data_IF_845525874790
#
_entry.id   IF_845525874790
#
_cell.length_a   1.000
_cell.length_b   1.000
_cell.length_c   1.000
_cell.angle_alpha   90.00
_cell.angle_beta   90.00
_cell.angle_gamma   90.00
#
_symmetry.space_group_name_H-M   'P 1'
#
loop_
_entity.id
_entity.type
_entity.pdbx_description
1 polymer ?
#
# COMPACT_ATOMS: atom_id res chain seq x y z
N UNK A 1 -7.89 13.13 28.97
CA UNK A 1 -8.54 12.05 27.91
C UNK A 1 -8.97 12.40 26.73
N UNK A 2 -9.29 13.72 26.01
CA UNK A 2 -9.21 13.26 24.90
C UNK A 2 -8.17 14.01 23.97
N UNK A 3 -6.72 14.61 24.53
CA UNK A 3 -5.35 15.14 24.65
C UNK A 3 -4.62 13.23 24.44
N UNK A 4 -4.60 12.60 25.55
CA UNK A 4 -4.08 11.38 25.11
C UNK A 4 -4.81 10.74 24.11
N UNK A 5 -5.70 10.80 24.13
CA UNK A 5 -6.14 10.52 22.62
C UNK A 5 -5.83 10.14 21.51
N UNK A 6 -5.84 11.96 21.45
CA UNK A 6 -5.12 12.59 20.25
C UNK A 6 -3.53 12.45 19.86
N UNK A 7 -2.65 12.23 20.92
CA UNK A 7 -1.30 11.93 20.99
C UNK A 7 -1.22 10.01 20.73
N UNK A 8 -2.09 9.81 21.08
CA UNK A 8 -2.07 8.62 21.07
C UNK A 8 -2.73 8.03 19.26
N UNK A 9 -3.83 8.01 18.88
CA UNK A 9 -4.08 8.45 17.22
C UNK A 9 -3.08 8.53 16.72
N UNK A 10 -2.46 10.12 16.92
CA UNK A 10 -0.97 10.74 15.94
C UNK A 10 0.09 9.69 16.11
N UNK A 11 0.57 8.98 17.28
CA UNK A 11 1.28 7.68 17.57
C UNK A 11 1.39 6.82 16.06
N UNK A 12 0.04 6.08 16.92
CA UNK A 12 -0.41 5.16 15.95
C UNK A 12 -0.56 5.91 14.24
N UNK A 13 -0.84 6.77 13.85
CA UNK A 13 -1.32 6.88 12.41
C UNK A 13 0.39 7.25 11.91
N UNK A 14 1.18 7.69 12.95
CA UNK A 14 2.63 7.80 12.01
C UNK A 14 3.55 6.75 11.96
N UNK A 15 3.47 5.82 13.09
CA UNK A 15 4.05 4.88 12.68
C UNK A 15 3.54 3.43 11.56
N UNK A 16 2.20 3.77 11.71
CA UNK A 16 1.34 3.20 11.03
C UNK A 16 1.77 3.30 8.80
N UNK A 17 1.58 4.54 8.88
CA UNK A 17 2.55 5.62 7.84
C UNK A 17 3.58 4.68 7.58
N UNK A 18 4.69 5.12 7.97
CA UNK A 18 5.82 4.88 8.61
C UNK A 18 6.51 3.32 7.90
N UNK A 19 5.99 2.71 8.82
CA UNK A 19 5.68 0.69 8.17
C UNK A 19 4.94 0.62 6.66
N UNK A 20 3.96 1.25 6.14
CA UNK A 20 3.16 0.95 4.62
C UNK A 20 3.88 1.66 3.78
N UNK A 21 4.30 2.65 3.84
CA UNK A 21 5.38 3.58 2.76
C UNK A 21 7.03 2.81 3.11
N UNK A 22 7.42 2.57 3.99
CA UNK A 22 8.73 2.33 4.05
C UNK A 22 9.02 0.90 3.78
N UNK A 23 8.75 -0.12 4.05
CA UNK A 23 8.57 -1.45 2.87
C UNK A 23 8.41 -1.69 1.62
N UNK A 24 8.06 -0.69 1.19
CA UNK A 24 7.71 -0.79 -0.48
C UNK A 24 8.84 0.50 -1.26
N UNK A 25 9.66 1.15 -0.17
CA UNK A 25 10.89 1.67 -0.52
C UNK A 25 12.29 1.03 -0.13
N UNK A 26 11.85 0.14 1.15
CA UNK A 26 12.99 -1.04 0.99
C UNK A 26 13.04 -1.67 0.17
N UNK A 27 12.09 -2.42 -0.42
CA UNK A 27 12.14 -3.26 -1.18
C UNK A 27 12.66 -2.76 -2.35
N UNK A 28 12.13 -1.22 -3.18
CA UNK A 28 12.72 -0.83 -3.93
C UNK A 28 14.76 -0.30 -4.33
N UNK A 29 14.71 -0.44 -2.77
CA UNK A 29 16.21 0.35 -2.56
C UNK A 29 17.55 -0.91 -2.15
N UNK A 30 16.57 -1.98 -1.43
CA UNK A 30 17.38 -2.81 -0.67
C UNK A 30 17.73 -3.84 -1.43
N UNK A 31 15.84 -4.52 -1.41
CA UNK A 31 15.79 -6.09 -1.37
C UNK A 31 16.12 -6.13 -3.09
N UNK A 32 15.76 -5.28 -3.87
CA UNK A 32 15.80 -5.37 -5.52
C UNK A 32 17.46 -5.70 -5.67
N UNK A 33 18.52 -5.05 -4.80
CA UNK A 33 19.99 -5.06 -4.92
C UNK A 33 20.44 -6.62 -4.06
N UNK A 34 19.90 -6.95 -3.25
CA UNK A 34 20.21 -7.85 -2.87
C UNK A 34 20.08 -8.66 -3.90
N UNK A 35 18.78 -9.13 -4.41
CA UNK A 35 18.27 -9.98 -5.51
C UNK A 35 18.90 -10.05 -6.69
N UNK A 36 19.72 -9.22 -6.90
CA UNK A 36 21.04 -9.28 -7.86
C UNK A 36 21.91 -10.43 -8.07
N UNK A 37 22.30 -10.62 -6.29
CA UNK A 37 22.89 -12.09 -5.90
C UNK A 37 22.73 -12.78 -5.82
N UNK A 38 21.07 -13.36 -6.43
CA UNK A 38 20.60 -14.78 -5.99
C UNK A 38 21.53 -15.53 -7.51
N UNK A 39 21.79 -16.51 -7.40
CA UNK A 39 22.45 -16.86 -8.39
C UNK A 39 21.29 -18.09 -9.27
N UNK A 40 20.14 -18.06 -9.11
CA UNK A 40 19.11 -17.85 -9.96
C UNK A 40 18.15 -17.29 -10.37
N UNK A 41 17.13 -17.27 -11.16
CA UNK A 41 15.65 -16.78 -11.52
C UNK A 41 14.67 -17.21 -10.31
N UNK A 42 14.51 -18.57 -10.19
CA UNK A 42 13.41 -19.32 -9.02
C UNK A 42 14.18 -18.56 -7.66
N UNK A 43 15.39 -18.97 -7.59
CA UNK A 43 16.06 -18.48 -6.30
C UNK A 43 15.47 -16.93 -5.88
N UNK A 44 15.60 -15.92 -6.92
CA UNK A 44 15.05 -14.42 -6.70
C UNK A 44 13.48 -14.22 -6.90
N UNK A 45 13.02 -15.27 -7.02
CA UNK A 45 11.59 -15.08 -7.14
C UNK A 45 10.67 -15.48 -5.54
N UNK A 46 11.17 -16.51 -5.19
CA UNK A 46 11.36 -17.34 -3.47
C UNK A 46 11.36 -16.68 -2.93
N UNK A 47 12.90 -15.49 -2.72
CA UNK A 47 13.23 -14.61 -2.02
C UNK A 47 11.86 -13.91 -1.92
N UNK A 48 11.92 -13.42 -3.31
CA UNK A 48 10.94 -12.23 -3.25
C UNK A 48 9.51 -12.29 -2.43
N UNK A 49 9.07 -13.73 -2.89
CA UNK A 49 7.35 -13.90 -2.38
C UNK A 49 7.47 -14.44 -1.11
N UNK A 50 8.27 -14.80 -0.29
CA UNK A 50 8.73 -14.47 1.13
C UNK A 50 8.54 -13.36 1.74
N UNK A 51 9.60 -12.76 1.36
CA UNK A 51 9.83 -11.18 1.79
C UNK A 51 8.42 -10.36 1.40
N UNK A 52 7.37 -10.44 0.49
CA UNK A 52 6.16 -9.93 0.54
C UNK A 52 5.00 -10.92 1.33
N UNK A 53 5.25 -11.94 1.56
CA UNK A 53 4.13 -12.75 2.49
C UNK A 53 4.83 -12.29 3.56
N UNK A 54 6.08 -11.77 4.18
CA UNK A 54 5.76 -11.53 5.43
C UNK A 54 5.53 -10.42 5.97
N UNK A 55 6.11 -9.12 4.91
CA UNK A 55 6.05 -7.88 5.01
C UNK A 55 4.06 -7.87 4.98
N UNK A 56 3.44 -8.12 4.30
CA UNK A 56 1.81 -8.29 4.32
C UNK A 56 1.47 -8.39 5.42
N UNK A 57 1.94 -9.45 6.44
CA UNK A 57 1.57 -9.25 8.15
C UNK A 57 1.55 -8.46 8.51
N UNK A 58 2.55 -7.60 8.41
CA UNK A 58 2.57 -6.63 8.86
C UNK A 58 1.89 -5.24 8.49
N UNK A 59 2.13 -5.04 6.95
CA UNK A 59 1.72 -4.33 6.54
C UNK A 59 -0.01 -3.93 6.05
N UNK A 60 -0.55 -5.55 6.21
CA UNK A 60 -2.40 -5.39 6.40
C UNK A 60 -2.47 -4.52 8.14
N UNK A 61 -2.71 -5.03 8.93
CA UNK A 61 -2.04 -3.60 10.35
C UNK A 61 -2.18 -2.90 10.27
N UNK A 62 -1.09 -2.23 9.90
CA UNK A 62 -0.46 -1.21 9.69
C UNK A 62 -1.54 -0.04 8.63
N UNK A 63 -2.23 -1.16 7.80
CA UNK A 63 -3.22 0.16 6.76
C UNK A 63 -4.20 0.42 7.53
N UNK A 64 -4.97 -0.74 8.82
CA UNK A 64 -6.02 -0.68 9.22
C UNK A 64 -5.57 -0.01 10.62
N UNK A 65 -4.30 0.83 11.22
CA UNK A 65 -4.04 1.27 12.30
C UNK A 65 -3.75 2.83 12.08
N UNK A 66 -3.48 3.38 10.72
CA UNK A 66 -3.32 4.30 9.67
C UNK A 66 -4.54 4.80 9.32
N UNK A 67 -5.54 4.02 9.04
CA UNK A 67 -6.87 4.70 8.94
C UNK A 67 -7.58 4.92 10.15
N UNK A 68 -7.90 3.43 10.91
CA UNK A 68 -8.59 4.07 12.17
C UNK A 68 -7.59 5.23 12.61
N UNK A 69 -7.05 5.38 12.98
CA UNK A 69 -6.17 6.36 13.67
C UNK A 69 -6.79 7.86 13.07
N UNK A 70 -6.13 8.07 11.87
CA UNK A 70 -6.86 9.38 11.08
C UNK A 70 -8.50 9.60 11.31
N UNK A 71 -9.10 8.36 10.99
CA UNK A 71 -10.42 8.79 11.81
C UNK A 71 -10.59 9.16 12.59
N UNK A 72 -10.14 8.91 13.68
CA UNK A 72 -10.00 9.19 15.32
C UNK A 72 -9.56 10.73 15.07
N UNK A 73 -8.82 10.91 14.49
CA UNK A 73 -7.81 12.34 14.44
C UNK A 73 -9.01 13.46 13.77
N UNK A 74 -9.55 13.01 13.00
CA UNK A 74 -10.19 13.74 11.61
C UNK A 74 -11.41 13.84 12.84
N UNK A 75 -11.95 13.45 13.66
CA UNK A 75 -13.54 13.65 14.63
C UNK A 75 -13.04 14.68 15.48
N UNK A 76 -11.58 14.56 16.06
CA UNK A 76 -11.44 15.12 16.67
C UNK A 76 -10.62 16.80 16.75
N UNK A 77 -10.65 16.63 15.46
CA UNK A 77 -9.82 18.00 14.49
C UNK A 77 -11.32 18.53 14.06
N UNK A 78 -12.41 17.83 14.16
CA UNK A 78 -13.70 18.58 13.32
C UNK A 78 -14.32 19.22 14.41
N UNK A 79 -14.19 19.14 15.51
CA UNK A 79 -14.32 20.64 17.04
C UNK A 79 -13.56 21.14 17.56
N UNK A 80 -12.41 21.38 16.13
CA UNK A 80 -11.40 22.73 16.82
C UNK A 80 -11.74 23.70 15.42
N UNK A 81 -11.78 25.00 15.90
CA UNK A 81 -11.95 25.55 14.51
C UNK A 81 -10.59 26.28 14.02
N UNK A 82 -10.58 25.86 12.86
CA UNK A 82 -9.52 25.94 11.89
C UNK A 82 -9.38 26.87 10.76
N UNK A 83 -8.70 27.58 10.34
CA UNK A 83 -8.66 28.46 9.11
C UNK A 83 -8.82 27.31 8.01
N UNK A 84 -8.99 28.42 6.83
CA UNK A 84 -9.91 28.12 5.45
C UNK A 84 -8.73 26.90 4.87
N UNK A 85 -7.75 27.41 4.74
CA UNK A 85 -5.85 27.01 4.57
C UNK A 85 -5.94 25.38 4.99
N UNK A 86 -5.93 25.39 6.58
CA UNK A 86 -5.50 23.93 7.03
C UNK A 86 -7.00 23.19 6.87
N UNK A 87 -8.26 23.70 7.02
CA UNK A 87 -9.41 22.80 6.18
C UNK A 87 -9.22 22.26 4.70
N UNK A 88 -8.46 23.34 3.95
CA UNK A 88 -7.86 22.57 2.60
C UNK A 88 -7.36 21.55 2.83
N UNK A 89 -6.28 21.67 3.30
CA UNK A 89 -5.13 20.40 3.96
C UNK A 89 -5.77 19.01 4.45
N UNK A 90 -6.68 19.31 5.34
CA UNK A 90 -7.53 18.31 5.60
C UNK A 90 -7.99 17.19 4.65
N UNK A 91 -8.72 17.77 3.73
CA UNK A 91 -9.76 17.67 2.40
C UNK A 91 -8.25 16.89 1.65
N UNK A 92 -7.61 17.58 1.24
CA UNK A 92 -6.57 16.96 0.11
C UNK A 92 -6.28 15.64 0.91
N UNK A 93 -5.87 15.64 2.31
CA UNK A 93 -5.30 14.20 2.91
C UNK A 93 -6.46 13.57 3.15
N UNK A 94 -7.51 13.63 3.45
CA UNK A 94 -8.60 12.51 3.38
C UNK A 94 -8.82 12.26 1.67
N UNK A 95 -8.68 12.63 0.94
CA UNK A 95 -8.38 11.91 -0.64
C UNK A 95 -7.22 11.16 -0.82
N UNK A 96 -6.07 11.73 -0.07
CA UNK A 96 -5.12 11.12 -0.23
C UNK A 96 -4.59 9.35 0.89
N UNK A 97 -5.82 9.92 2.00
CA UNK A 97 -6.12 8.38 2.39
C UNK A 97 -6.68 7.19 1.83
N UNK A 98 -7.93 8.09 1.21
CA UNK A 98 -8.93 6.93 0.80
C UNK A 98 -7.98 6.46 -0.84
N UNK A 99 -7.35 7.32 -1.17
CA UNK A 99 -6.73 6.60 -2.48
C UNK A 99 -5.74 5.89 -2.07
N UNK A 100 -5.33 6.08 -1.15
CA UNK A 100 -4.09 4.52 -0.30
C UNK A 100 -4.82 3.60 0.32
N UNK A 101 -6.12 3.50 0.57
CA UNK A 101 -6.81 2.61 0.77
C UNK A 101 -7.42 1.68 -0.24
N UNK A 102 -8.09 2.36 -1.28
CA UNK A 102 -8.61 2.05 -2.18
C UNK A 102 -7.52 1.26 -3.13
N UNK A 103 -6.05 1.88 -3.41
CA UNK A 103 -5.31 1.07 -4.14
C UNK A 103 -4.66 -0.32 -3.36
N UNK A 104 -4.77 0.21 -1.86
CA UNK A 104 -4.28 -0.78 -1.12
C UNK A 104 -4.41 -2.24 -1.45
N UNK A 105 -6.28 -2.00 -0.84
CA UNK A 105 -7.28 -2.89 -1.06
C UNK A 105 -7.06 -3.76 -2.87
N UNK A 106 -7.12 -2.95 -3.98
CA UNK A 106 -6.90 -3.62 -4.87
C UNK A 106 -5.98 -4.22 -5.44
N UNK A 107 -4.54 -3.78 -4.63
CA UNK A 107 -3.37 -4.56 -4.87
C UNK A 107 -3.05 -6.14 -4.49
N UNK A 108 -4.13 -5.84 -3.11
CA UNK A 108 -4.14 -7.28 -2.10
C UNK A 108 -5.41 -8.00 -3.03
N UNK A 109 -6.21 -7.61 -3.43
CA UNK A 109 -7.15 -8.54 -4.52
C UNK A 109 -6.28 -9.30 -5.82
N UNK A 110 -5.90 -7.97 -6.49
CA UNK A 110 -4.84 -8.49 -7.64
C UNK A 110 -3.62 -9.25 -7.24
N UNK A 111 -3.06 -9.01 -5.77
CA UNK A 111 -2.09 -10.02 -5.71
C UNK A 111 -2.19 -11.63 -5.77
N UNK A 112 -3.92 -11.79 -5.32
CA UNK A 112 -4.62 -13.09 -4.63
C UNK A 112 -4.75 -13.75 -6.15
N UNK A 113 -5.09 -12.70 -7.54
CA UNK A 113 -5.48 -13.25 -8.23
C UNK A 113 -3.83 -13.60 -9.29
N UNK A 114 -3.21 -13.08 -9.17
CA UNK A 114 -1.34 -13.22 -9.58
C UNK A 114 -1.16 -14.77 -8.95
N UNK A 115 -1.23 -14.75 -7.55
CA UNK A 115 -0.66 -16.14 -7.26
C UNK A 115 -1.68 -17.37 -7.67
N UNK A 116 -2.67 -17.01 -7.98
CA UNK A 116 -3.66 -17.96 -8.70
C UNK A 116 -3.30 -18.60 -10.27
N UNK A 117 -3.30 -17.17 -10.97
CA UNK A 117 -2.57 -17.70 -11.86
C UNK A 117 -1.08 -18.30 -12.11
N UNK A 118 -0.34 -17.99 -11.22
CA UNK A 118 1.14 -18.44 -10.91
C UNK A 118 0.90 -20.23 -10.80
N UNK A 119 -0.03 -20.18 -9.93
CA UNK A 119 -0.16 -21.88 -9.51
C UNK A 119 -1.08 -22.60 -10.78
N UNK A 120 -1.60 -22.02 -11.59
CA UNK A 120 -2.19 -22.45 -12.94
C UNK A 120 -1.11 -22.77 -13.88
N UNK A 121 -0.24 -21.86 -14.31
CA UNK A 121 1.51 -21.74 -14.75
C UNK A 121 2.22 -23.14 -14.50
N UNK A 122 2.45 -23.08 -13.31
CA UNK A 122 3.12 -23.85 -12.85
C UNK A 122 2.92 -25.24 -12.81
N UNK A 123 1.09 -25.79 -12.63
CA UNK A 123 0.30 -27.08 -13.03
C UNK A 123 0.46 -27.53 -14.25
N UNK A 124 0.40 -26.68 -15.39
CA UNK A 124 0.64 -26.86 -16.93
C UNK A 124 1.57 -27.36 -17.33
N UNK A 125 3.12 -26.77 -16.71
CA UNK A 125 4.16 -27.11 -17.18
C UNK A 125 4.43 -28.70 -16.18
N UNK A 126 4.08 -28.55 -15.06
CA UNK A 126 4.36 -30.35 -14.67
C UNK A 126 3.43 -31.23 -15.46
N UNK A 127 2.31 -31.09 -15.89
CA UNK A 127 1.73 -31.61 -16.73
C UNK A 127 2.50 -32.26 -18.02
N UNK A 128 2.92 -31.53 -18.61
CA UNK A 128 3.65 -31.03 -19.81
C UNK A 128 5.14 -32.08 -19.54
N UNK A 129 5.69 -32.09 -18.64
CA UNK A 129 6.72 -32.83 -18.57
C UNK A 129 6.09 -34.56 -18.35
N UNK A 130 5.21 -34.85 -17.59
CA UNK A 130 4.50 -36.08 -17.37
C UNK A 130 3.80 -37.13 -18.99
N UNK A 131 3.65 -35.68 -19.70
CA UNK A 131 3.27 -36.43 -21.04
C UNK A 131 3.81 -36.65 -22.36
N UNK A 132 5.08 -36.18 -21.94
CA UNK A 132 5.98 -36.58 -23.05
C UNK A 132 6.11 -37.57 -23.93
N UNK A 133 5.32 -38.25 -23.54
CA UNK A 133 4.99 -40.10 -24.48
C UNK A 133 3.19 -39.99 -24.59
N UNK A 134 2.57 -39.34 -24.93
CA UNK A 134 1.63 -39.21 -25.47
C UNK A 134 1.32 -38.18 -26.46
N UNK A 135 0.88 -38.84 -27.62
CA UNK A 135 0.28 -38.29 -29.01
C UNK A 135 0.09 -36.72 -29.50
N UNK A 136 0.68 -36.64 -30.73
CA UNK A 136 1.01 -35.75 -31.51
C UNK A 136 -0.19 -34.37 -31.98
N UNK A 137 -1.52 -34.57 -31.49
CA UNK A 137 -2.89 -34.15 -31.32
C UNK A 137 -2.92 -33.05 -30.34
N UNK A 138 -2.85 -33.16 -28.93
CA UNK A 138 -3.01 -32.39 -27.74
C UNK A 138 -2.16 -30.74 -28.36
N UNK A 139 -0.88 -31.25 -28.61
CA UNK A 139 -0.05 -30.26 -28.63
C UNK A 139 -0.35 -28.57 -28.24
N UNK A 140 -1.39 -28.38 -29.78
CA UNK A 140 -1.90 -26.65 -30.42
C UNK A 140 -2.73 -26.22 -29.21
N UNK A 141 -3.34 -27.31 -27.95
CA UNK A 141 -4.09 -26.89 -27.28
C UNK A 141 -3.54 -26.50 -25.90
N UNK A 142 -2.91 -27.57 -25.70
CA UNK A 142 -2.16 -26.96 -24.75
C UNK A 142 -0.86 -25.97 -24.57
N UNK A 143 -0.53 -25.39 -25.67
CA UNK A 143 0.42 -24.43 -26.16
C UNK A 143 -0.32 -23.04 -25.73
N UNK A 144 -1.74 -23.40 -26.42
CA UNK A 144 -3.09 -21.80 -27.04
C UNK A 144 -3.14 -21.57 -25.27
N UNK A 145 -3.82 -22.97 -24.15
CA UNK A 145 -3.54 -22.34 -22.88
C UNK A 145 -2.60 -21.95 -22.14
N UNK A 146 -1.57 -22.27 -22.31
CA UNK A 146 0.29 -21.95 -22.00
C UNK A 146 0.06 -19.85 -22.08
N UNK A 147 -0.17 -20.04 -23.25
CA UNK A 147 0.12 -18.47 -23.88
C UNK A 147 -1.18 -17.62 -23.07
N UNK A 148 -2.35 -18.45 -23.08
CA UNK A 148 -3.21 -17.50 -22.64
C UNK A 148 -2.82 -17.04 -21.08
N UNK A 149 -2.49 -18.33 -19.90
CA UNK A 149 -1.87 -17.55 -18.76
C UNK A 149 -1.25 -17.23 -18.81
N UNK A 150 0.05 -17.32 -19.70
CA UNK A 150 1.15 -16.25 -19.41
C UNK A 150 0.64 -14.32 -19.46
N UNK A 151 -0.70 -14.45 -20.75
CA UNK A 151 -0.70 -13.50 -21.39
C UNK A 151 -1.66 -12.42 -20.25
N UNK A 152 -2.40 -13.23 -19.28
CA UNK A 152 -3.45 -13.12 -17.97
C UNK A 152 -2.30 -12.60 -16.69
N UNK A 153 -0.93 -13.39 -16.99
CA UNK A 153 -0.46 -13.35 -15.47
C UNK A 153 0.63 -12.03 -16.12
N UNK A 154 1.26 -11.95 -17.27
CA UNK A 154 1.52 -10.42 -17.40
C UNK A 154 0.78 -9.72 -17.17
N UNK A 155 -0.59 -9.27 -17.62
CA UNK A 155 -1.62 -8.46 -17.23
C UNK A 155 -1.53 -7.87 -15.92
N UNK A 156 -1.80 -8.98 -14.93
CA UNK A 156 -1.79 -8.93 -13.87
C UNK A 156 -0.98 -8.05 -12.75
N UNK A 157 0.37 -8.70 -13.31
CA UNK A 157 1.89 -7.98 -12.93
C UNK A 157 2.03 -6.38 -13.44
N UNK A 158 1.51 -6.29 -14.56
CA UNK A 158 1.67 -4.89 -15.03
C UNK A 158 0.43 -3.68 -14.02
N UNK A 159 -0.61 -4.13 -13.63
CA UNK A 159 -2.10 -3.57 -12.54
C UNK A 159 -1.50 -4.03 -11.39
N UNK A 160 -0.48 -4.78 -10.63
CA UNK A 160 0.07 -4.98 -9.72
C UNK A 160 1.09 -3.59 -9.30
N UNK A 161 2.11 -3.69 -10.73
CA UNK A 161 3.25 -2.57 -10.49
C UNK A 161 2.56 -1.32 -10.49
N UNK A 162 1.57 -0.96 -11.37
CA UNK A 162 0.90 0.57 -11.38
C UNK A 162 -0.23 0.76 -9.81
N UNK A 163 -0.82 -0.12 -9.53
CA UNK A 163 -1.02 0.06 -7.99
C UNK A 163 0.03 0.14 -7.27
N UNK A 164 1.21 -0.64 -7.23
CA UNK A 164 2.11 -0.22 -6.06
C UNK A 164 2.68 1.20 -6.10
N UNK A 165 2.79 1.53 -7.50
CA UNK A 165 3.56 3.04 -7.36
C UNK A 165 2.19 4.23 -6.94
N UNK A 166 0.61 3.98 -7.17
CA UNK A 166 -0.26 5.30 -7.24
C UNK A 166 0.07 4.85 -5.27
N UNK A 167 -0.36 3.74 -5.04
CA UNK A 167 -0.36 3.78 -3.71
C UNK A 167 0.48 4.18 -2.93
N UNK A 168 1.93 4.56 -3.45
CA UNK A 168 3.40 4.83 -2.98
C UNK A 168 2.78 6.67 -3.04
N UNK A 169 2.53 6.74 -4.05
CA UNK A 169 2.58 8.29 -4.25
C UNK A 169 1.31 8.78 -3.02
N UNK A 170 0.23 8.54 -3.46
CA UNK A 170 -0.80 8.46 -1.90
C UNK A 170 -0.05 8.85 -0.56
N UNK A 171 0.30 7.40 -0.32
CA UNK A 171 1.36 7.42 0.92
C UNK A 171 2.21 8.70 1.09
N UNK A 172 3.16 8.58 0.14
CA UNK A 172 4.23 10.28 0.49
C UNK A 172 3.12 11.86 0.19
N UNK A 173 2.30 11.45 -0.76
CA UNK A 173 1.56 12.97 -0.16
C UNK A 173 0.92 13.25 1.27
N UNK A 174 0.70 11.94 1.62
CA UNK A 174 -0.21 12.31 2.84
C UNK A 174 0.76 12.42 4.40
N UNK A 175 2.45 11.77 4.02
CA UNK A 175 3.36 11.85 4.68
C UNK A 175 3.85 13.77 4.83
N UNK A 176 4.11 14.13 3.55
CA UNK A 176 4.24 15.52 2.98
C UNK A 176 3.41 16.61 3.91
N UNK A 177 2.30 16.45 3.56
CA UNK A 177 0.68 17.03 4.36
C UNK A 177 0.67 17.53 5.45
N UNK A 178 1.35 16.42 6.16
CA UNK A 178 0.88 15.76 7.63
C UNK A 178 1.86 17.10 8.46
N UNK A 179 2.96 17.62 8.10
CA UNK A 179 3.60 19.03 9.14
C UNK A 179 2.54 19.88 8.63
N UNK A 180 2.05 20.46 7.51
CA UNK A 180 1.62 21.78 6.95
C UNK A 180 0.00 21.69 8.09
N UNK A 181 -0.35 20.55 8.11
CA UNK A 181 -1.54 20.63 8.59
C UNK A 181 -1.02 20.70 10.15
N UNK A 182 -0.38 20.04 10.44
CA UNK A 182 0.08 20.39 12.29
C UNK A 182 0.55 21.78 12.65
N UNK A 183 1.27 22.63 11.74
CA UNK A 183 1.79 24.34 11.61
C UNK A 183 0.29 25.23 11.90
N UNK A 184 -0.77 24.56 10.69
CA UNK A 184 -1.97 25.11 10.46
C UNK A 184 -2.56 24.94 11.72
N UNK A 185 -3.08 24.19 12.55
CA UNK A 185 -3.96 23.17 14.07
C UNK A 185 -2.65 24.51 15.18
N UNK A 186 -1.59 24.19 14.93
CA UNK A 186 -1.20 25.25 15.56
C UNK A 186 -1.17 26.83 16.02
N UNK A 187 -1.27 27.33 14.15
CA UNK A 187 -1.33 28.86 14.27
C UNK A 187 -2.91 29.40 14.48
N UNK A 188 -3.76 27.95 14.16
CA UNK A 188 -5.35 28.40 14.69
C UNK A 188 -5.61 28.71 15.82
N UNK A 189 -5.16 27.80 17.25
CA UNK A 189 -4.94 28.07 18.41
C UNK A 189 -4.57 28.96 18.63
N UNK A 190 -3.15 29.98 18.29
CA UNK A 190 -2.66 31.09 18.87
C UNK A 190 -3.77 31.86 18.44
N UNK A 191 -3.89 32.12 17.30
CA UNK A 191 -4.73 33.06 16.87
C UNK A 191 -6.38 33.26 18.13
N UNK A 192 -7.10 32.11 17.95
CA UNK A 192 -8.19 31.94 19.02
C UNK A 192 -7.88 31.81 20.22
N UNK A 193 -6.57 31.84 20.44
CA UNK A 193 -6.28 32.50 22.09
C UNK A 193 -6.26 34.17 21.79
N UNK A 194 -5.19 34.70 21.27
CA UNK A 194 -5.26 36.61 20.85
C UNK A 194 -6.38 36.64 21.08
N UNK A 195 -7.38 36.23 20.59
CA UNK A 195 -8.49 36.89 20.03
C UNK A 195 -9.32 37.49 21.49
N UNK A 196 -9.26 36.16 22.22
CA UNK A 196 -10.24 35.98 23.36
C UNK A 196 -9.18 37.18 24.37
N UNK A 197 -8.19 37.10 24.30
CA UNK A 197 -7.41 38.79 25.05
C UNK A 197 -7.61 39.65 24.91
N UNK A 198 -7.94 40.02 23.49
CA UNK A 198 -8.37 41.43 23.37
C UNK A 198 -10.01 41.76 23.34
N UNK A 199 -11.08 40.39 23.19
CA UNK A 199 -12.32 40.83 23.75
C UNK A 199 -12.84 41.41 25.10
N UNK A 200 -11.81 41.22 25.96
CA UNK A 200 -12.23 41.70 27.34
C UNK A 200 -11.66 43.00 27.66
#
# INVERSE_FOLDING_TARGET
>A
MKTELAVAAGAIHGLSLAVSYGGPVFAKVALRRALRKAHSKQERRAIMQTAWSQFSKVNVPAHVGFTASWLILRTLLGQVKLDKSTKNLLMVKDALIAGALVTGVAATINGQALKRAQRALSSTTKSGEAEKQSTTREKPIQKAKKSAASRQYAKLLRVSKNLGRANMAFLAGAIIISPAIGVGIIRSQRMGFIGRLFNR
#
